data_IF_386096909471
#
_entry.id   IF_386096909471
#
_cell.length_a   1.000
_cell.length_b   1.000
_cell.length_c   1.000
_cell.angle_alpha   90.00
_cell.angle_beta   90.00
_cell.angle_gamma   90.00
#
_symmetry.space_group_name_H-M   'P 1'
#
loop_
_entity.id
_entity.type
_entity.pdbx_description
1 polymer ?
#
# COMPACT_ATOMS: atom_id res chain seq x y z
N UNK A 1 -33.86 -21.75 39.95
CA UNK A 1 -34.25 -21.59 38.40
C UNK A 1 -34.12 -19.95 38.21
N UNK A 2 -32.55 -19.81 37.52
CA UNK A 2 -32.42 -18.86 36.99
C UNK A 2 -31.46 -19.15 35.79
N UNK A 3 -31.51 -19.63 35.03
CA UNK A 3 -29.93 -19.89 33.94
C UNK A 3 -30.61 -18.59 33.22
N UNK A 4 -29.47 -17.66 33.28
CA UNK A 4 -28.62 -16.57 32.20
C UNK A 4 -28.40 -17.03 31.19
N UNK A 5 -29.29 -16.98 30.56
CA UNK A 5 -29.07 -17.52 28.63
C UNK A 5 -28.19 -16.27 28.30
N UNK A 6 -26.81 -16.38 28.21
CA UNK A 6 -25.59 -16.07 27.74
C UNK A 6 -26.00 -15.88 25.71
N UNK A 7 -26.47 -14.76 25.48
CA UNK A 7 -26.60 -14.65 23.70
C UNK A 7 -25.61 -15.05 23.44
N UNK A 8 -25.23 -15.29 22.35
CA UNK A 8 -24.10 -15.95 21.47
C UNK A 8 -23.23 -14.56 20.72
N UNK A 9 -22.60 -14.01 20.95
CA UNK A 9 -21.85 -12.54 20.20
C UNK A 9 -21.73 -12.82 18.72
N UNK A 10 -22.02 -13.04 18.37
CA UNK A 10 -22.31 -12.77 16.94
C UNK A 10 -21.28 -12.19 16.04
N UNK A 11 -20.13 -12.26 15.87
CA UNK A 11 -19.21 -11.38 15.84
C UNK A 11 -19.45 -10.90 13.68
N UNK A 12 -20.28 -9.52 13.99
CA UNK A 12 -20.51 -8.97 12.62
C UNK A 12 -19.41 -8.57 12.99
N UNK A 13 -18.55 -9.14 11.46
CA UNK A 13 -17.64 -8.73 10.34
C UNK A 13 -18.33 -7.50 10.25
N UNK A 14 -17.32 -6.48 10.32
CA UNK A 14 -17.12 -5.20 10.02
C UNK A 14 -17.69 -4.62 8.65
N UNK A 15 -18.70 -3.81 8.51
CA UNK A 15 -18.82 -3.84 7.22
C UNK A 15 -17.61 -3.40 6.06
N UNK A 16 -17.50 -3.87 4.87
CA UNK A 16 -16.40 -3.35 4.14
C UNK A 16 -16.76 -1.88 4.11
N UNK A 17 -15.80 -1.21 4.15
CA UNK A 17 -15.95 0.45 3.68
C UNK A 17 -15.40 0.58 2.13
N UNK A 18 -16.72 0.21 1.43
CA UNK A 18 -16.73 0.92 0.40
C UNK A 18 -16.07 2.50 0.56
N UNK A 19 -15.63 2.84 -0.74
CA UNK A 19 -15.02 4.11 -1.00
C UNK A 19 -16.77 4.71 -1.35
N UNK A 20 -16.56 6.15 -0.98
CA UNK A 20 -17.69 6.98 -0.99
C UNK A 20 -17.98 7.36 -2.52
N UNK A 21 -16.90 7.59 -3.33
CA UNK A 21 -17.50 8.01 -4.76
C UNK A 21 -18.01 6.79 -5.59
N UNK A 22 -18.05 5.57 -5.19
CA UNK A 22 -18.62 4.41 -5.83
C UNK A 22 -19.94 4.65 -5.78
N UNK A 23 -20.79 4.74 -5.25
CA UNK A 23 -22.04 5.13 -5.08
C UNK A 23 -23.14 3.85 -5.67
N UNK A 24 -24.15 3.98 -6.33
CA UNK A 24 -24.47 3.02 -6.32
C UNK A 24 -23.80 1.82 -7.51
N UNK A 25 -24.13 0.16 -7.46
CA UNK A 25 -23.00 -0.63 -8.04
C UNK A 25 -23.90 -0.29 -10.07
N UNK A 26 -25.06 0.41 -9.94
CA UNK A 26 -25.75 0.13 -11.45
C UNK A 26 -25.42 1.53 -12.21
N UNK A 27 -24.46 2.08 -11.17
CA UNK A 27 -24.14 3.37 -11.51
C UNK A 27 -22.78 4.10 -11.96
N UNK A 28 -22.45 4.65 -13.09
CA UNK A 28 -20.78 4.80 -13.18
C UNK A 28 -20.79 5.91 -11.67
N UNK A 29 -19.29 5.28 -11.41
CA UNK A 29 -18.23 5.50 -9.94
C UNK A 29 -17.75 7.51 -10.52
N UNK A 30 -17.90 8.05 -9.76
CA UNK A 30 -17.95 9.71 -9.54
C UNK A 30 -16.40 9.57 -9.85
N UNK A 31 -16.22 10.55 -10.48
CA UNK A 31 -14.85 11.08 -11.51
C UNK A 31 -13.85 11.40 -9.97
N UNK A 32 -12.85 11.01 -9.57
CA UNK A 32 -11.73 11.51 -8.95
C UNK A 32 -10.40 11.83 -8.93
N UNK A 33 -10.38 13.11 -8.69
CA UNK A 33 -9.13 13.35 -9.74
C UNK A 33 -7.61 12.26 -9.26
N UNK A 34 -6.76 12.30 -9.63
CA UNK A 34 -5.95 11.74 -9.47
C UNK A 34 -4.80 12.54 -8.38
N UNK A 35 -4.48 11.76 -6.97
CA UNK A 35 -3.98 12.47 -6.05
C UNK A 35 -2.92 11.24 -5.77
N UNK A 36 -2.65 10.23 -6.46
CA UNK A 36 -2.14 8.97 -6.05
C UNK A 36 -0.39 9.61 -6.51
N UNK A 37 0.40 9.61 -4.96
CA UNK A 37 1.66 8.97 -5.12
C UNK A 37 2.33 9.96 -4.24
N UNK A 38 1.84 11.26 -4.30
CA UNK A 38 2.44 12.47 -3.66
C UNK A 38 1.65 12.51 -2.42
N UNK A 39 2.46 11.87 -1.34
CA UNK A 39 2.05 11.47 0.11
C UNK A 39 2.60 12.41 0.81
N UNK A 40 2.99 13.79 -0.41
CA UNK A 40 3.35 15.14 0.51
C UNK A 40 2.05 15.97 0.54
N UNK A 41 1.56 15.95 1.99
CA UNK A 41 1.11 16.78 2.93
C UNK A 41 1.49 18.29 2.80
N UNK A 42 1.85 18.82 2.29
CA UNK A 42 2.16 20.37 2.19
C UNK A 42 2.62 20.51 4.10
N UNK A 43 3.69 20.57 4.20
CA UNK A 43 4.36 20.67 5.96
C UNK A 43 4.42 22.01 5.40
N UNK A 44 3.62 22.91 6.24
CA UNK A 44 3.70 24.57 6.96
C UNK A 44 5.07 24.22 6.94
N UNK A 45 5.93 24.92 6.75
CA UNK A 45 7.40 25.43 7.24
C UNK A 45 6.92 25.69 8.75
N UNK A 46 7.51 25.31 9.63
CA UNK A 46 7.80 25.87 11.09
C UNK A 46 8.59 26.52 11.56
N UNK A 47 8.87 27.49 10.82
CA UNK A 47 9.86 28.79 11.56
C UNK A 47 10.76 28.65 12.53
N UNK A 48 10.03 28.55 13.87
CA UNK A 48 10.39 28.03 14.90
C UNK A 48 11.65 26.64 14.91
N UNK A 49 11.44 26.15 14.08
CA UNK A 49 12.66 25.05 14.01
C UNK A 49 13.91 25.70 13.38
N UNK A 50 13.95 26.47 12.74
CA UNK A 50 15.14 27.76 12.24
C UNK A 50 15.35 28.87 13.21
N UNK A 51 14.58 29.47 14.21
CA UNK A 51 14.43 30.51 14.71
C UNK A 51 14.60 30.48 16.35
N UNK A 52 15.37 31.33 16.64
CA UNK A 52 14.65 31.76 18.76
C UNK A 52 13.60 32.34 19.11
N UNK A 53 12.55 33.06 17.54
CA UNK A 53 11.61 33.93 18.12
C UNK A 53 9.83 32.36 18.49
N UNK A 54 9.50 32.82 19.61
CA UNK A 54 8.49 32.49 19.84
C UNK A 54 7.58 33.13 19.27
N UNK A 55 6.58 32.39 18.64
CA UNK A 55 5.33 33.29 18.23
C UNK A 55 4.37 33.87 18.98
N UNK A 56 4.96 35.05 20.14
CA UNK A 56 3.45 35.41 21.08
C UNK A 56 2.21 34.97 20.28
N UNK A 57 0.83 33.80 21.44
CA UNK A 57 0.06 34.02 21.05
C UNK A 57 -0.68 35.39 21.44
N UNK A 58 -1.28 36.28 21.28
CA UNK A 58 -2.21 36.95 20.78
C UNK A 58 -3.11 36.77 22.19
N UNK A 59 -3.12 37.22 23.23
CA UNK A 59 -4.06 36.80 24.18
C UNK A 59 -5.33 37.11 24.16
N UNK A 60 -6.17 36.06 24.23
CA UNK A 60 -7.87 36.06 24.39
C UNK A 60 -8.18 37.09 24.93
N UNK A 61 -9.14 38.28 24.12
CA UNK A 61 -10.18 38.92 25.25
C UNK A 61 -10.58 38.42 26.36
N UNK A 62 -11.69 36.93 26.37
CA UNK A 62 -11.74 36.64 27.50
C UNK A 62 -10.43 36.27 28.70
N UNK A 63 -9.45 36.39 28.72
CA UNK A 63 -8.35 36.15 29.34
C UNK A 63 -7.59 37.27 29.76
N UNK A 64 -7.93 38.04 30.62
CA UNK A 64 -7.40 39.27 31.01
C UNK A 64 -6.81 38.65 32.81
N UNK A 65 -5.58 39.88 32.84
CA UNK A 65 -5.27 40.00 34.06
C UNK A 65 -6.03 40.41 35.18
N UNK A 66 -6.35 39.73 36.11
CA UNK A 66 -7.23 40.27 37.53
C UNK A 66 -6.70 40.78 38.45
N UNK A 67 -7.55 41.68 39.41
CA UNK A 67 -7.13 42.30 40.42
C UNK A 67 -6.35 41.66 41.09
N UNK A 68 -5.13 41.64 41.86
CA UNK A 68 -4.25 40.39 42.52
C UNK A 68 -3.37 39.21 41.75
N UNK A 69 -3.67 39.34 40.32
CA UNK A 69 -2.93 38.80 39.96
C UNK A 69 -1.98 38.74 39.03
N UNK A 70 -1.90 40.49 39.43
CA UNK A 70 -0.31 40.43 38.51
C UNK A 70 0.73 40.00 39.67
N UNK A 71 2.15 39.92 38.78
CA UNK A 71 3.70 39.62 39.24
C UNK A 71 4.23 40.54 39.30
N UNK A 72 4.26 41.79 39.19
CA UNK A 72 4.69 42.85 38.76
C UNK A 72 5.58 43.14 40.50
N UNK A 73 7.11 43.60 40.33
CA UNK A 73 7.85 44.51 40.96
C UNK A 73 8.33 43.46 42.22
N UNK A 74 7.35 43.35 43.37
CA UNK A 74 8.10 42.96 44.77
C UNK A 74 7.60 41.56 44.71
N UNK A 75 6.92 41.20 43.95
CA UNK A 75 6.64 38.84 44.52
C UNK A 75 8.19 38.18 44.60
N UNK A 76 8.17 37.78 45.82
CA UNK A 76 9.57 36.91 45.76
C UNK A 76 9.53 35.38 43.99
N UNK A 77 11.05 35.90 44.43
CA UNK A 77 11.74 35.00 42.95
C UNK A 77 10.98 33.58 42.68
N UNK A 78 10.27 32.64 43.56
CA UNK A 78 9.86 31.58 43.40
C UNK A 78 8.21 32.34 42.77
N UNK A 79 7.68 33.00 43.51
CA UNK A 79 6.18 33.49 42.46
C UNK A 79 6.41 33.50 41.70
N UNK A 80 7.27 34.20 41.30
CA UNK A 80 7.61 34.72 39.45
C UNK A 80 8.24 33.40 38.95
N UNK A 81 8.97 32.58 39.26
CA UNK A 81 9.72 31.58 38.66
C UNK A 81 7.97 30.37 38.32
N UNK A 82 6.87 30.32 39.48
CA UNK A 82 5.88 29.59 39.18
C UNK A 82 4.85 30.38 38.46
N UNK A 83 4.98 31.38 38.20
CA UNK A 83 4.29 32.33 36.92
C UNK A 83 4.41 32.00 35.89
N UNK A 84 5.99 32.17 35.78
CA UNK A 84 6.41 31.91 34.25
C UNK A 84 6.57 31.09 33.75
N UNK A 85 6.81 29.34 34.59
CA UNK A 85 6.63 28.33 34.06
C UNK A 85 4.81 27.92 33.88
N UNK A 86 4.11 28.50 34.77
CA UNK A 86 2.52 28.44 34.29
C UNK A 86 2.00 29.06 33.32
N UNK A 87 2.35 30.32 32.67
CA UNK A 87 2.09 30.85 31.31
C UNK A 87 3.03 30.53 30.46
N UNK A 88 4.12 30.00 30.27
CA UNK A 88 5.14 29.06 29.16
C UNK A 88 5.19 27.65 29.40
N UNK A 89 4.26 27.03 29.28
CA UNK A 89 4.14 25.43 29.75
C UNK A 89 5.53 25.03 28.09
N UNK A 90 5.86 25.79 27.39
CA UNK A 90 6.77 25.77 26.56
C UNK A 90 8.58 25.76 26.68
N UNK A 91 8.71 26.33 28.11
CA UNK A 91 10.34 26.11 28.22
C UNK A 91 10.89 24.93 28.56
N UNK A 92 10.12 23.96 27.93
CA UNK A 92 10.67 22.69 28.31
C UNK A 92 10.03 21.10 27.34
N UNK A 93 9.15 21.74 26.35
CA UNK A 93 7.64 20.81 25.37
C UNK A 93 8.76 20.28 24.35
N UNK A 94 9.22 19.45 24.85
CA UNK A 94 10.42 19.10 23.36
C UNK A 94 9.49 18.70 22.13
N UNK A 95 9.28 19.75 21.33
CA UNK A 95 8.36 19.32 20.01
C UNK A 95 8.08 17.90 19.60
N UNK A 96 7.33 16.77 19.86
CA UNK A 96 7.57 15.42 19.50
C UNK A 96 7.59 15.50 17.98
N UNK A 97 8.76 15.03 17.51
CA UNK A 97 9.19 14.66 16.08
C UNK A 97 7.96 14.62 15.71
N UNK A 98 8.08 14.81 14.31
CA UNK A 98 6.33 14.33 13.66
C UNK A 98 6.72 12.96 13.34
N UNK A 99 5.27 11.94 13.40
CA UNK A 99 5.03 11.09 13.54
C UNK A 99 5.70 10.01 12.10
N UNK A 100 6.73 9.63 12.57
CA UNK A 100 6.83 8.88 10.60
C UNK A 100 5.68 8.07 10.27
N UNK A 101 5.23 8.75 9.43
CA UNK A 101 4.30 7.91 8.69
C UNK A 101 4.28 7.26 7.56
N UNK A 102 5.46 6.48 7.82
CA UNK A 102 6.31 5.67 6.15
C UNK A 102 5.14 4.62 6.33
N UNK A 103 4.97 3.98 7.46
CA UNK A 103 3.99 2.24 7.18
C UNK A 103 2.69 2.72 7.16
N UNK A 104 1.92 4.02 6.72
CA UNK A 104 0.65 4.56 7.22
C UNK A 104 0.08 4.07 5.40
N UNK A 105 -0.99 3.27 5.34
CA UNK A 105 -1.77 2.96 4.30
C UNK A 105 -2.03 4.82 3.92
N UNK A 106 -1.57 4.67 2.68
CA UNK A 106 -1.90 5.62 1.52
C UNK A 106 -3.29 5.68 1.20
N UNK A 107 -3.87 6.88 0.50
CA UNK A 107 -5.42 6.90 0.11
C UNK A 107 -5.09 6.20 -1.66
N UNK A 108 -6.00 5.70 -1.93
CA UNK A 108 -6.32 4.86 -2.94
C UNK A 108 -7.67 5.43 -3.10
N UNK A 109 -8.23 5.90 -4.52
CA UNK A 109 -9.38 6.42 -4.65
C UNK A 109 -9.63 5.55 -5.81
N UNK A 110 -10.48 5.09 -6.26
CA UNK A 110 -11.53 4.28 -6.77
C UNK A 110 -12.03 4.97 -8.31
N UNK A 111 -10.34 5.17 -8.86
CA UNK A 111 -10.59 6.24 -9.99
C UNK A 111 -9.51 5.56 -10.98
N UNK A 112 -9.54 3.98 -10.81
CA UNK A 112 -8.77 3.13 -11.98
C UNK A 112 -9.48 3.14 -13.27
N UNK A 113 -8.53 2.98 -14.18
CA UNK A 113 -8.71 2.54 -15.59
C UNK A 113 -9.93 1.19 -15.88
N UNK A 114 -9.29 0.57 -15.34
CA UNK A 114 -9.75 -1.51 -14.96
C UNK A 114 -11.30 -0.75 -14.39
N UNK A 115 -11.47 0.09 -13.53
CA UNK A 115 -13.05 0.13 -12.88
C UNK A 115 -14.15 0.98 -14.03
N UNK A 116 -13.31 1.93 -14.76
CA UNK A 116 -14.07 2.44 -15.75
C UNK A 116 -14.20 1.54 -17.19
N UNK A 117 -13.50 0.74 -17.26
CA UNK A 117 -13.43 -0.19 -18.57
C UNK A 117 -14.31 -1.51 -18.33
N UNK A 118 -14.41 -1.91 -17.02
CA UNK A 118 -15.55 -3.04 -16.91
C UNK A 118 -16.79 -2.35 -16.51
N UNK A 119 -17.43 -0.92 -15.87
CA UNK A 119 -18.88 -0.22 -15.82
C UNK A 119 -18.87 0.28 -17.12
N UNK A 120 -18.13 0.33 -18.32
CA UNK A 120 -18.70 0.17 -19.43
C UNK A 120 -18.50 -1.17 -20.25
N UNK A 121 -18.96 -2.17 -19.56
CA UNK A 121 -18.39 -3.62 -19.89
C UNK A 121 -17.75 -3.64 -21.36
N UNK A 122 -16.57 -2.99 -21.69
CA UNK A 122 -15.98 -3.38 -22.66
C UNK A 122 -14.78 -4.60 -22.39
N UNK A 123 -14.60 -5.08 -21.47
CA UNK A 123 -13.61 -6.11 -20.76
C UNK A 123 -14.35 -7.16 -20.93
N UNK A 124 -13.22 -8.27 -21.65
CA UNK A 124 -13.88 -10.00 -21.65
C UNK A 124 -14.04 -10.69 -20.80
N UNK A 125 -14.37 -10.29 -19.75
CA UNK A 125 -14.46 -11.71 -18.47
C UNK A 125 -15.50 -11.12 -17.81
N UNK A 126 -16.13 -12.00 -17.35
CA UNK A 126 -17.60 -12.69 -16.28
C UNK A 126 -17.34 -13.23 -15.45
N UNK A 127 -17.68 -13.13 -14.18
CA UNK A 127 -18.19 -13.83 -12.82
C UNK A 127 -18.83 -14.90 -13.15
N UNK A 128 -18.03 -16.06 -13.39
CA UNK A 128 -18.12 -17.30 -13.02
C UNK A 128 -18.97 -17.86 -11.92
N UNK A 129 -20.22 -17.87 -10.71
CA UNK A 129 -20.63 -18.35 -9.76
C UNK A 129 -20.88 -19.63 -9.79
N UNK A 130 -21.22 -20.95 -11.36
CA UNK A 130 -21.50 -21.62 -11.10
C UNK A 130 -20.97 -23.02 -10.48
N UNK A 131 -19.73 -22.35 -9.69
CA UNK A 131 -19.15 -23.12 -8.63
C UNK A 131 -18.80 -23.50 -7.04
N UNK A 132 -18.31 -23.68 -5.83
CA UNK A 132 -18.15 -23.67 -4.96
C UNK A 132 -17.14 -22.28 -4.87
N UNK A 133 -16.87 -22.09 -5.82
CA UNK A 133 -15.41 -21.30 -5.92
C UNK A 133 -15.55 -20.22 -6.85
N UNK A 134 -15.42 -18.73 -6.66
CA UNK A 134 -15.73 -18.21 -8.29
C UNK A 134 -14.78 -18.18 -8.62
N UNK A 135 -15.08 -18.46 -10.10
CA UNK A 135 -14.01 -18.07 -11.61
C UNK A 135 -14.26 -17.70 -12.59
N UNK A 136 -13.13 -16.79 -13.46
CA UNK A 136 -13.48 -16.08 -14.68
C UNK A 136 -14.03 -16.62 -15.66
N UNK A 137 -14.78 -16.17 -16.06
CA UNK A 137 -15.10 -16.63 -17.24
C UNK A 137 -14.83 -15.96 -18.29
N UNK A 138 -13.79 -16.00 -19.23
CA UNK A 138 -13.34 -15.19 -20.43
C UNK A 138 -14.15 -15.11 -21.63
N UNK A 139 -14.95 -14.67 -22.11
CA UNK A 139 -15.61 -14.03 -23.68
C UNK A 139 -14.60 -14.46 -24.68
N UNK A 140 -13.45 -14.38 -24.07
CA UNK A 140 -12.48 -14.67 -25.56
C UNK A 140 -11.44 -15.55 -25.34
N UNK A 141 -11.13 -16.40 -25.57
CA UNK A 141 -10.05 -17.16 -25.40
C UNK A 141 -8.25 -15.99 -25.66
N UNK A 142 -8.32 -16.41 -24.11
CA UNK A 142 -6.38 -15.69 -23.14
C UNK A 142 -5.27 -15.88 -23.94
N UNK A 143 -5.16 -16.62 -25.19
CA UNK A 143 -4.38 -16.06 -26.22
C UNK A 143 -4.65 -15.74 -27.41
N UNK A 144 -5.94 -15.28 -27.49
CA UNK A 144 -6.07 -14.05 -28.83
C UNK A 144 -6.40 -12.64 -28.64
N UNK A 145 -6.20 -12.38 -27.00
CA UNK A 145 -6.39 -11.10 -26.38
C UNK A 145 -5.16 -10.46 -26.98
N UNK A 146 -5.13 -8.97 -26.87
CA UNK A 146 -3.79 -8.17 -27.43
C UNK A 146 -3.81 -7.86 -25.75
N UNK A 147 -2.08 -8.07 -25.36
CA UNK A 147 -1.90 -7.64 -24.10
C UNK A 147 -1.19 -6.57 -24.05
N UNK A 148 -0.70 -5.69 -25.36
CA UNK A 148 -0.54 -3.93 -24.83
C UNK A 148 -1.66 -3.28 -24.42
N UNK A 149 -2.98 -3.97 -24.76
CA UNK A 149 -4.24 -3.21 -24.47
C UNK A 149 -4.62 -3.64 -22.74
N UNK A 150 -4.55 -4.99 -23.09
CA UNK A 150 -5.48 -5.38 -21.68
C UNK A 150 -4.40 -5.87 -20.64
N UNK A 151 -3.38 -6.17 -20.57
CA UNK A 151 -2.37 -6.64 -19.27
C UNK A 151 -2.43 -5.34 -18.45
N UNK A 152 -1.85 -4.27 -19.46
CA UNK A 152 -1.60 -3.02 -17.87
C UNK A 152 -3.24 -2.57 -17.32
N UNK A 153 -4.40 -2.88 -18.64
CA UNK A 153 -5.50 -2.41 -17.39
C UNK A 153 -5.74 -3.35 -16.51
N UNK A 154 -5.50 -4.99 -16.47
CA UNK A 154 -5.39 -5.96 -15.30
C UNK A 154 -4.81 -5.37 -14.04
N UNK A 155 -3.39 -5.26 -14.69
CA UNK A 155 -2.56 -4.22 -13.57
C UNK A 155 -2.68 -3.11 -13.00
N UNK A 156 -3.55 -2.17 -13.39
CA UNK A 156 -3.80 -0.69 -12.98
C UNK A 156 -5.22 -1.37 -11.56
N UNK A 157 -5.87 -2.47 -12.23
CA UNK A 157 -6.86 -2.85 -11.01
C UNK A 157 -6.42 -3.43 -10.49
N UNK A 158 -5.31 -3.78 -10.05
CA UNK A 158 -4.62 -4.46 -9.01
C UNK A 158 -5.13 -3.25 -7.40
N UNK A 159 -4.99 -2.18 -7.41
CA UNK A 159 -4.99 -1.56 -6.38
C UNK A 159 -6.58 -1.55 -6.08
N UNK A 160 -7.28 -2.30 -6.98
CA UNK A 160 -9.02 -2.32 -6.49
C UNK A 160 -9.04 -3.38 -4.80
N UNK A 161 -9.85 -2.68 -3.87
CA UNK A 161 -10.17 -3.16 -2.92
C UNK A 161 -11.50 -3.57 -2.81
N UNK A 162 -12.64 -3.47 -3.69
CA UNK A 162 -13.88 -3.67 -3.56
C UNK A 162 -14.38 -4.69 -4.86
N UNK A 163 -15.21 -5.78 -3.95
CA UNK A 163 -15.52 -6.78 -5.11
C UNK A 163 -16.91 -5.81 -5.64
N UNK A 164 -17.14 -6.44 -7.22
CA UNK A 164 -16.54 -7.94 -7.72
C UNK A 164 -14.80 -7.03 -8.68
N UNK A 165 -14.45 -5.96 -8.52
CA UNK A 165 -13.35 -5.68 -9.22
C UNK A 165 -12.39 -5.95 -8.69
N UNK A 166 -11.72 -6.22 -7.63
CA UNK A 166 -10.83 -6.80 -7.03
C UNK A 166 -10.16 -8.10 -7.28
N UNK A 167 -11.27 -9.20 -7.44
CA UNK A 167 -11.20 -10.15 -7.48
C UNK A 167 -10.61 -10.80 -9.12
N UNK A 168 -11.19 -9.80 -10.01
CA UNK A 168 -12.02 -9.96 -11.09
C UNK A 168 -10.33 -9.25 -12.10
N UNK A 169 -9.70 -8.32 -11.30
CA UNK A 169 -8.67 -7.87 -11.51
C UNK A 169 -7.07 -8.84 -11.18
N UNK A 170 -7.40 -9.59 -10.33
CA UNK A 170 -6.39 -10.14 -9.45
C UNK A 170 -6.73 -11.86 -10.46
N UNK A 171 -7.51 -12.53 -10.61
CA UNK A 171 -7.21 -13.53 -11.23
C UNK A 171 -7.65 -12.94 -12.84
N UNK A 172 -7.74 -12.18 -13.56
CA UNK A 172 -7.44 -11.67 -14.70
C UNK A 172 -5.82 -11.81 -15.17
N UNK A 173 -5.14 -10.90 -14.33
CA UNK A 173 -3.61 -10.74 -14.38
C UNK A 173 -3.15 -12.20 -14.08
N UNK A 174 -3.39 -13.06 -13.10
CA UNK A 174 -3.24 -14.00 -12.71
C UNK A 174 -3.23 -15.17 -14.60
N UNK A 175 -4.27 -15.16 -14.92
CA UNK A 175 -4.47 -16.13 -15.93
C UNK A 175 -4.02 -15.53 -17.19
N UNK A 176 -3.84 -14.69 -17.45
CA UNK A 176 -2.96 -13.52 -18.86
C UNK A 176 -1.63 -14.22 -18.64
N UNK A 177 -0.98 -13.95 -17.48
CA UNK A 177 0.16 -13.96 -17.00
C UNK A 177 0.78 -15.64 -17.43
N UNK A 178 -0.16 -16.58 -16.86
CA UNK A 178 -0.06 -17.54 -16.97
C UNK A 178 0.31 -18.62 -18.52
N UNK A 179 -0.66 -17.57 -19.32
CA UNK A 179 -1.06 -18.60 -20.47
C UNK A 179 0.02 -17.97 -21.73
N UNK A 180 -0.02 -16.09 -21.10
CA UNK A 180 0.59 -14.75 -22.32
C UNK A 180 1.97 -15.39 -23.09
N UNK A 181 3.25 -16.24 -21.50
CA UNK A 181 4.08 -16.75 -22.31
C UNK A 181 5.10 -15.54 -22.73
N UNK A 182 5.67 -15.58 -23.60
CA UNK A 182 6.25 -14.48 -25.03
C UNK A 182 5.71 -13.39 -24.97
N UNK A 183 4.28 -13.24 -25.25
CA UNK A 183 3.64 -12.13 -25.72
C UNK A 183 3.63 -11.21 -24.04
N UNK A 184 4.09 -11.69 -22.88
CA UNK A 184 3.59 -10.36 -21.76
C UNK A 184 5.46 -9.81 -22.10
N UNK A 185 6.49 -10.54 -22.55
CA UNK A 185 7.82 -9.39 -22.26
C UNK A 185 8.03 -8.26 -23.10
N UNK A 186 7.30 -7.63 -23.92
CA UNK A 186 7.21 -6.37 -24.65
C UNK A 186 6.18 -5.40 -24.02
N UNK A 187 5.39 -6.26 -22.78
CA UNK A 187 4.39 -5.16 -22.32
C UNK A 187 5.17 -4.65 -21.16
N UNK A 188 5.79 -5.35 -20.78
CA UNK A 188 6.59 -5.39 -18.70
C UNK A 188 7.02 -3.72 -18.77
N UNK A 189 7.63 -2.76 -19.72
CA UNK A 189 7.66 -1.11 -19.31
C UNK A 189 6.38 -0.47 -19.45
N UNK A 190 5.16 -1.01 -19.66
CA UNK A 190 3.79 -0.88 -19.23
C UNK A 190 3.26 -1.25 -18.15
N UNK A 191 3.99 -2.39 -17.50
CA UNK A 191 3.31 -2.44 -16.28
C UNK A 191 4.11 -2.24 -15.42
N UNK A 192 5.15 -1.32 -15.09
CA UNK A 192 5.98 -0.86 -14.38
C UNK A 192 5.25 -0.10 -13.40
N UNK A 193 4.42 0.93 -14.03
CA UNK A 193 3.56 2.67 -13.34
C UNK A 193 2.81 1.81 -12.57
N UNK A 194 1.60 0.95 -13.46
CA UNK A 194 0.46 0.22 -12.59
C UNK A 194 0.99 -0.31 -11.04
N UNK A 195 2.45 -1.36 -11.30
CA UNK A 195 2.89 -2.14 -10.24
C UNK A 195 3.22 -1.45 -9.24
N UNK A 196 3.87 -0.22 -9.59
CA UNK A 196 4.94 1.29 -8.58
C UNK A 196 3.41 1.70 -7.71
N UNK A 197 2.27 1.93 -8.42
CA UNK A 197 0.91 2.96 -8.26
C UNK A 197 0.59 1.52 -7.33
N UNK A 198 0.25 0.77 -6.90
CA UNK A 198 -0.40 -0.46 -6.59
C UNK A 198 0.64 -0.69 -5.55
N UNK A 199 1.66 -0.78 -5.25
CA UNK A 199 2.67 -0.74 -3.95
C UNK A 199 2.94 0.32 -3.27
N UNK A 200 2.84 1.69 -3.88
CA UNK A 200 2.57 2.85 -3.31
C UNK A 200 1.57 3.23 -2.47
N UNK A 201 0.20 2.66 -2.33
CA UNK A 201 -0.96 2.26 -1.62
C UNK A 201 -0.46 1.67 -0.23
N UNK A 202 0.55 1.19 -0.28
CA UNK A 202 0.76 0.32 1.27
C UNK A 202 0.22 -0.36 2.11
N UNK A 203 -1.17 -0.86 1.41
CA UNK A 203 -2.15 -1.36 2.10
C UNK A 203 -2.01 -3.06 1.85
N UNK A 204 -1.29 -3.48 2.89
CA UNK A 204 -0.75 -4.82 2.95
C UNK A 204 -1.29 -6.07 1.98
N UNK A 205 -3.18 -5.79 2.10
CA UNK A 205 -3.70 -6.87 1.14
C UNK A 205 -3.52 -6.80 -0.37
N UNK A 206 -3.39 -5.08 -0.79
CA UNK A 206 -2.48 -5.03 -2.12
C UNK A 206 -1.32 -5.55 -2.44
N UNK A 207 -0.48 -4.98 -1.69
CA UNK A 207 1.07 -5.77 -1.47
C UNK A 207 0.98 -6.93 -1.88
N UNK A 208 0.15 -8.04 -1.09
CA UNK A 208 0.61 -9.28 -0.97
C UNK A 208 0.04 -9.93 -2.45
N UNK A 209 -0.92 -9.15 -3.07
CA UNK A 209 -1.40 -9.44 -4.62
C UNK A 209 -0.69 -9.04 -5.39
N UNK A 210 -0.51 -8.33 -5.26
CA UNK A 210 0.82 -7.75 -6.44
C UNK A 210 2.51 -8.40 -6.52
N UNK A 211 2.62 -8.38 -5.33
CA UNK A 211 3.63 -9.56 -5.04
C UNK A 211 3.94 -10.97 -5.53
N UNK A 212 2.67 -11.82 -5.25
CA UNK A 212 2.30 -13.08 -6.26
C UNK A 212 2.15 -13.07 -7.41
N UNK A 213 1.74 -11.70 -7.81
CA UNK A 213 1.30 -11.88 -9.36
C UNK A 213 2.91 -11.80 -9.95
N UNK A 214 3.66 -10.68 -9.00
CA UNK A 214 5.43 -10.45 -9.97
C UNK A 214 5.93 -11.65 -9.51
N UNK A 215 5.94 -12.47 -8.58
CA UNK A 215 6.55 -13.82 -8.61
C UNK A 215 6.17 -14.95 -9.81
N UNK A 216 4.73 -15.07 -10.19
CA UNK A 216 3.69 -15.29 -11.42
C UNK A 216 4.42 -14.81 -12.53
N UNK A 217 4.94 -13.70 -12.85
CA UNK A 217 5.24 -12.78 -14.24
C UNK A 217 6.87 -13.03 -14.20
N UNK A 218 7.88 -13.58 -13.27
CA UNK A 218 8.79 -13.69 -13.30
C UNK A 218 8.88 -15.57 -13.69
N UNK A 219 8.23 -16.01 -13.34
CA UNK A 219 7.82 -17.32 -13.63
C UNK A 219 7.53 -17.71 -14.86
N UNK A 220 6.53 -16.99 -15.42
CA UNK A 220 5.74 -16.95 -16.60
C UNK A 220 6.90 -17.68 -18.23
N UNK A 221 7.78 -17.23 -17.97
CA UNK A 221 8.74 -17.62 -19.30
C UNK A 221 9.98 -18.42 -18.85
N UNK A 222 9.96 -18.99 -17.95
CA UNK A 222 10.71 -19.61 -17.27
C UNK A 222 10.79 -21.03 -17.99
N UNK A 223 9.96 -21.65 -18.26
CA UNK A 223 9.35 -23.14 -18.73
C UNK A 223 9.68 -23.09 -20.08
N UNK A 224 9.99 -21.76 -21.00
CA UNK A 224 10.06 -21.87 -22.39
C UNK A 224 11.23 -21.55 -23.08
N UNK A 225 11.45 -22.37 -24.74
CA UNK A 225 12.57 -22.45 -25.00
C UNK A 225 12.92 -21.34 -25.03
N UNK A 226 14.62 -21.06 -24.20
CA UNK A 226 14.87 -19.46 -24.51
C UNK A 226 14.49 -18.79 -23.45
N UNK A 227 13.58 -19.00 -22.95
CA UNK A 227 12.79 -18.31 -21.93
C UNK A 227 13.94 -17.44 -20.81
N UNK A 228 13.56 -17.22 -19.48
CA UNK A 228 13.56 -16.06 -18.12
C UNK A 228 13.93 -15.08 -18.90
N UNK A 229 13.91 -14.13 -19.98
CA UNK A 229 14.17 -13.21 -20.46
C UNK A 229 13.16 -12.20 -19.41
N UNK A 230 12.29 -12.47 -18.80
CA UNK A 230 11.20 -11.10 -18.01
C UNK A 230 11.59 -11.08 -16.73
N UNK A 231 12.61 -11.83 -16.50
CA UNK A 231 13.29 -11.37 -15.01
C UNK A 231 14.32 -10.45 -15.47
N UNK A 232 14.86 -11.14 -16.43
CA UNK A 232 16.35 -9.76 -17.19
C UNK A 232 15.74 -8.44 -17.75
N UNK A 233 14.62 -8.43 -18.23
CA UNK A 233 13.94 -7.30 -18.60
C UNK A 233 12.71 -6.33 -16.96
N UNK A 234 13.32 -6.94 -16.23
CA UNK A 234 12.79 -6.77 -14.86
C UNK A 234 13.83 -5.15 -14.25
N UNK A 235 15.11 -5.81 -14.15
CA UNK A 235 16.48 -5.20 -13.97
C UNK A 235 16.40 -3.61 -13.78
N UNK A 236 16.49 -3.32 -14.91
CA UNK A 236 16.06 -2.03 -15.02
C UNK A 236 14.82 -1.10 -14.04
N UNK A 237 14.16 -1.20 -14.04
CA UNK A 237 13.08 -0.96 -13.28
C UNK A 237 12.87 -1.63 -11.62
N UNK A 238 13.91 -2.09 -11.13
CA UNK A 238 14.06 -2.51 -9.74
C UNK A 238 14.21 -0.51 -8.72
N UNK A 239 14.81 0.20 -9.43
CA UNK A 239 14.73 1.52 -8.80
C UNK A 239 12.98 2.15 -8.25
N UNK A 240 12.06 1.92 -9.16
CA UNK A 240 10.54 1.76 -9.18
C UNK A 240 10.17 1.12 -8.24
N UNK A 241 10.27 -0.21 -7.88
CA UNK A 241 9.55 -1.22 -7.70
C UNK A 241 10.08 -1.87 -5.87
N UNK A 242 11.27 -2.00 -5.94
CA UNK A 242 12.08 -1.91 -4.37
C UNK A 242 11.56 -1.01 -3.31
N UNK A 243 11.73 0.23 -3.66
CA UNK A 243 11.74 0.98 -2.26
C UNK A 243 10.34 0.74 -1.47
N UNK A 244 9.75 0.12 -1.98
CA UNK A 244 8.41 -0.22 -1.23
C UNK A 244 8.86 -1.79 -0.12
N UNK A 245 9.46 -2.64 -0.86
CA UNK A 245 10.00 -3.90 -0.73
C UNK A 245 10.87 -3.30 0.59
N UNK A 246 11.80 -2.50 0.98
CA UNK A 246 12.47 -2.37 1.89
C UNK A 246 11.75 -1.57 3.23
N UNK A 247 10.83 -0.94 3.12
CA UNK A 247 9.91 -0.56 4.15
C UNK A 247 9.15 -2.06 4.82
N UNK A 248 8.72 -3.04 3.97
CA UNK A 248 7.84 -3.95 4.52
C UNK A 248 8.84 -5.24 4.75
N UNK A 249 10.17 -5.21 4.31
CA UNK A 249 10.67 -6.48 4.31
C UNK A 249 10.96 -7.25 5.81
N UNK A 250 11.41 -6.15 7.19
CA UNK A 250 11.10 -6.68 8.41
C UNK A 250 9.85 -6.94 8.86
N UNK A 251 8.61 -7.10 8.42
CA UNK A 251 7.07 -7.27 8.44
C UNK A 251 7.02 -8.27 8.95
N UNK A 252 7.35 -9.15 9.91
CA UNK A 252 7.46 -10.60 10.00
C UNK A 252 6.37 -10.85 11.20
N UNK A 253 5.56 -11.82 11.61
CA UNK A 253 5.32 -11.93 12.37
C UNK A 253 5.73 -13.01 13.45
N UNK A 254 5.56 -12.02 14.76
CA UNK A 254 6.70 -12.98 15.62
C UNK A 254 5.55 -13.63 16.37
N UNK A 255 5.28 -15.42 16.64
CA UNK A 255 4.69 -15.67 17.25
C UNK A 255 4.67 -16.65 18.86
N UNK A 256 6.09 -16.55 18.90
CA UNK A 256 7.08 -17.49 19.78
C UNK A 256 6.69 -18.75 19.89
N UNK A 257 6.72 -19.63 20.53
CA UNK A 257 6.30 -21.11 20.54
C UNK A 257 4.45 -21.79 19.63
N UNK A 258 3.90 -20.84 19.94
CA UNK A 258 2.71 -21.06 18.96
C UNK A 258 2.94 -21.09 17.15
N UNK A 259 2.22 -21.95 16.93
CA UNK A 259 2.07 -22.16 15.19
C UNK A 259 1.69 -21.63 14.63
N UNK A 260 1.64 -21.06 13.90
CA UNK A 260 1.31 -20.33 12.48
C UNK A 260 0.12 -21.38 11.63
N UNK A 261 -1.17 -20.62 11.83
CA UNK A 261 -1.81 -21.58 11.03
C UNK A 261 -2.61 -21.01 9.67
N UNK A 262 -1.76 -19.18 9.24
CA UNK A 262 -2.13 -18.70 8.34
C UNK A 262 -1.10 -19.12 6.82
N UNK A 263 -0.69 -20.23 7.49
CA UNK A 263 1.02 -20.44 6.51
C UNK A 263 0.27 -20.92 5.03
N UNK A 264 -1.04 -21.64 4.39
CA UNK A 264 -1.62 -21.73 3.78
C UNK A 264 -2.05 -20.93 2.77
N UNK A 265 -2.46 -19.55 3.45
CA UNK A 265 -2.73 -18.55 2.53
C UNK A 265 -0.98 -17.77 2.00
N UNK A 266 -0.26 -17.90 2.64
CA UNK A 266 0.90 -17.11 2.74
C UNK A 266 0.65 -15.37 2.83
N UNK A 267 -0.18 -15.20 3.48
CA UNK A 267 -0.76 -13.68 3.85
C UNK A 267 0.69 -12.77 4.79
N UNK A 268 1.94 -13.36 4.87
CA UNK A 268 2.90 -13.07 5.73
C UNK A 268 3.63 -12.24 4.93
N UNK A 269 4.56 -10.82 4.82
CA UNK A 269 4.76 -9.93 4.21
C UNK A 269 6.06 -9.89 3.96
N UNK A 270 6.72 -10.29 4.78
CA UNK A 270 8.21 -10.44 4.96
C UNK A 270 8.67 -11.79 4.01
N UNK A 271 7.94 -12.41 4.75
CA UNK A 271 8.41 -14.25 4.22
C UNK A 271 8.18 -14.02 2.44
N UNK A 272 7.21 -13.20 1.87
CA UNK A 272 6.60 -13.33 0.40
C UNK A 272 7.54 -12.17 -0.50
N UNK A 273 8.09 -11.22 0.22
CA UNK A 273 9.10 -9.96 -0.11
C UNK A 273 10.38 -10.83 -0.47
N UNK A 274 10.69 -11.81 0.77
CA UNK A 274 12.31 -12.79 1.09
C UNK A 274 11.99 -13.52 -0.30
N UNK A 275 11.04 -14.41 -0.55
CA UNK A 275 10.83 -14.95 -1.70
C UNK A 275 10.60 -13.96 -3.27
N UNK A 276 10.56 -13.06 -3.37
CA UNK A 276 10.31 -12.66 -4.30
C UNK A 276 11.31 -12.08 -4.62
N UNK A 277 12.27 -11.49 -3.72
CA UNK A 277 13.59 -11.25 -3.83
C UNK A 277 14.88 -12.60 -4.30
N UNK A 278 14.18 -13.12 -3.99
CA UNK A 278 14.97 -14.66 -4.65
C UNK A 278 14.93 -14.90 -5.96
N UNK A 279 13.44 -15.15 -6.03
CA UNK A 279 12.89 -15.19 -7.63
C UNK A 279 13.88 -14.36 -8.40
N UNK A 280 13.76 -12.81 -8.49
CA UNK A 280 14.26 -11.80 -9.16
C UNK A 280 15.88 -11.68 -8.94
N UNK A 281 16.32 -12.50 -7.87
CA UNK A 281 18.08 -12.63 -8.38
C UNK A 281 18.16 -13.73 -9.10
N UNK A 282 17.75 -15.16 -8.75
CA UNK A 282 17.65 -16.22 -9.52
C UNK A 282 17.46 -15.95 -10.93
N UNK A 283 16.73 -15.42 -11.52
CA UNK A 283 15.82 -14.97 -13.09
C UNK A 283 16.16 -14.00 -13.95
N UNK A 284 16.90 -12.45 -13.08
CA UNK A 284 17.37 -11.56 -13.25
C UNK A 284 18.80 -11.37 -14.20
N UNK A 285 19.34 -12.20 -13.98
CA UNK A 285 20.77 -12.13 -14.34
C UNK A 285 21.60 -12.17 -13.16
N UNK A 286 23.24 -11.82 -14.33
CA UNK A 286 24.66 -11.53 -13.23
C UNK A 286 24.37 -10.24 -12.26
N UNK A 287 23.57 -9.56 -13.15
CA UNK A 287 23.40 -7.86 -12.75
C UNK A 287 22.51 -7.86 -11.42
N UNK A 288 21.48 -8.64 -11.72
CA UNK A 288 20.13 -8.63 -10.68
C UNK A 288 20.65 -8.21 -9.53
N UNK A 289 21.45 -9.37 -8.84
CA UNK A 289 22.25 -8.73 -7.59
C UNK A 289 22.38 -7.37 -6.54
N UNK A 290 23.25 -7.18 -7.60
CA UNK A 290 23.72 -5.65 -7.66
C UNK A 290 22.78 -4.43 -7.24
N UNK A 291 21.71 -4.61 -8.06
CA UNK A 291 20.59 -3.70 -8.40
C UNK A 291 19.76 -3.94 -7.16
N UNK A 292 19.72 -5.22 -6.67
CA UNK A 292 18.65 -5.56 -5.91
C UNK A 292 19.68 -4.95 -4.36
N UNK A 293 20.77 -5.02 -3.83
CA UNK A 293 21.35 -4.97 -3.04
C UNK A 293 21.66 -3.54 -3.02
N UNK A 294 21.62 -2.73 -3.63
CA UNK A 294 21.84 -0.70 -3.98
C UNK A 294 20.72 -0.49 -3.80
N UNK A 295 18.94 -1.10 -3.59
CA UNK A 295 17.97 -0.63 -3.40
C UNK A 295 17.27 -1.46 -1.99
N UNK A 296 18.27 -2.77 -1.55
CA UNK A 296 17.92 -2.67 -0.20
C UNK A 296 19.02 -3.50 0.43
N UNK A 297 19.53 -2.78 1.41
CA UNK A 297 21.55 -2.75 2.16
C UNK A 297 21.26 -4.01 3.11
N UNK A 298 19.93 -4.54 3.36
CA UNK A 298 19.57 -5.84 4.07
C UNK A 298 19.76 -6.87 3.09
N UNK A 299 19.46 -7.28 2.06
CA UNK A 299 19.27 -8.29 1.35
C UNK A 299 20.70 -8.73 1.39
N UNK A 300 20.17 -10.59 1.57
CA UNK A 300 21.61 -10.96 1.23
C UNK A 300 21.35 -12.23 0.16
N UNK A 301 22.56 -12.32 -0.70
CA UNK A 301 22.27 -13.16 -2.05
C UNK A 301 21.87 -14.74 -1.91
N UNK A 302 20.94 -15.10 -2.27
CA UNK A 302 20.82 -16.63 -2.61
C UNK A 302 21.44 -17.81 -3.37
N UNK A 303 21.94 -17.00 -4.38
CA UNK A 303 23.12 -18.21 -5.22
C UNK A 303 24.02 -17.56 -4.64
N UNK A 304 24.99 -18.57 -4.38
CA UNK A 304 26.62 -19.00 -3.46
C UNK A 304 27.08 -19.90 -4.98
#
# INVERSE_FOLDING_TARGET
>A
MDESIKRPNYRLTGREKSHVATGSPFDRTAFVPDQIGDGEEKREVDVRAFSFERKVTRPSPEQFLRKSQGTGGLSPPEARSKAIAAADPADGAVIPRPKNKAYKKRDNPPNTSFRRFYERADLPVNVDQNGSVPKIAWKVQVERLDYHHYLPLFFDGLRETEMPYSFLAEEGAKDMVSVGGRKVLPVIPQLVIPIKNALNTRDPKVIVRVLRLLQALVLADVDQEGGGMIGRALVPYYRQILPVFNIFKNKNINIGDAIDYSQKKNDNLGDLISSTLELFETYGGPDAYINIRYLIPTYESCMN
#
